data_IF_862078305017
#
_entry.id   IF_862078305017
#
_cell.length_a   1.000
_cell.length_b   1.000
_cell.length_c   1.000
_cell.angle_alpha   90.00
_cell.angle_beta   90.00
_cell.angle_gamma   90.00
#
_symmetry.space_group_name_H-M   'P 1'
#
loop_
_entity.id
_entity.type
_entity.pdbx_description
1 polymer ?
#
# COMPACT_ATOMS: atom_id res chain seq x y z
N UNK A 1 48.44 -18.47 33.80
CA UNK A 1 48.39 -18.19 32.18
C UNK A 1 47.61 -18.22 31.75
N UNK A 2 46.42 -17.54 31.65
CA UNK A 2 45.43 -17.43 30.95
C UNK A 2 44.39 -16.41 30.29
N UNK A 3 45.37 -16.13 28.77
CA UNK A 3 45.03 -14.79 28.59
C UNK A 3 43.36 -14.99 27.70
N UNK A 4 42.13 -15.13 27.95
CA UNK A 4 41.27 -14.59 27.47
C UNK A 4 41.52 -13.91 26.18
N UNK A 5 42.06 -14.01 25.10
CA UNK A 5 41.23 -12.72 24.11
C UNK A 5 39.81 -12.58 24.03
N UNK A 6 39.76 -11.28 24.37
CA UNK A 6 38.17 -10.92 24.34
C UNK A 6 38.40 -10.70 22.89
N UNK A 7 37.63 -11.15 21.69
CA UNK A 7 36.11 -10.39 20.80
C UNK A 7 35.96 -9.11 21.27
N UNK A 8 36.88 -8.19 21.64
CA UNK A 8 36.41 -6.63 21.88
C UNK A 8 36.34 -6.15 19.94
N UNK A 9 35.40 -7.17 19.42
CA UNK A 9 34.62 -6.59 18.40
C UNK A 9 34.34 -5.23 18.64
N UNK A 10 34.49 -3.75 18.57
CA UNK A 10 34.23 -2.99 19.45
C UNK A 10 32.17 -3.23 19.53
N UNK A 11 32.14 -2.90 21.02
CA UNK A 11 30.28 -3.47 21.15
C UNK A 11 29.52 -2.44 20.71
N UNK A 12 29.86 -1.63 20.96
CA UNK A 12 29.48 -0.22 20.08
C UNK A 12 29.79 -0.32 18.91
N UNK A 13 30.20 -0.52 18.04
CA UNK A 13 30.27 -0.46 17.04
C UNK A 13 29.56 -1.39 16.37
N UNK A 14 28.82 -2.73 17.02
CA UNK A 14 28.26 -3.23 16.44
C UNK A 14 26.64 -3.42 17.17
N UNK A 15 26.60 -2.42 17.97
CA UNK A 15 25.13 -1.76 18.66
C UNK A 15 24.56 -0.47 17.76
N UNK A 16 26.09 0.37 17.70
CA UNK A 16 25.18 1.23 16.84
C UNK A 16 24.87 0.63 15.33
N UNK A 17 25.55 0.24 14.35
CA UNK A 17 25.34 -0.93 13.54
C UNK A 17 23.87 -1.46 13.73
N UNK A 18 23.20 -2.15 14.80
CA UNK A 18 22.20 -2.98 14.99
C UNK A 18 21.09 -2.35 15.12
N UNK A 19 21.04 -1.00 15.46
CA UNK A 19 20.19 0.19 15.93
C UNK A 19 20.02 0.77 14.91
N UNK A 20 20.94 1.12 13.57
CA UNK A 20 20.80 1.66 12.97
C UNK A 20 20.02 0.88 11.79
N UNK A 21 20.31 0.01 11.57
CA UNK A 21 19.41 -1.50 10.77
C UNK A 21 18.26 -1.25 11.68
N UNK A 22 17.64 -1.26 12.73
CA UNK A 22 16.71 -1.96 13.31
C UNK A 22 15.76 0.08 12.64
N UNK A 23 16.69 0.90 13.17
CA UNK A 23 15.54 2.15 12.86
C UNK A 23 15.12 2.19 11.45
N UNK A 24 16.20 1.53 10.37
CA UNK A 24 15.75 1.78 9.03
C UNK A 24 14.84 0.87 8.86
N UNK A 25 14.72 -0.01 9.56
CA UNK A 25 13.85 -1.06 8.80
C UNK A 25 12.40 -0.52 9.70
N UNK A 26 12.18 -0.07 10.59
CA UNK A 26 11.18 0.69 11.10
C UNK A 26 10.63 1.53 10.21
N UNK A 27 11.86 2.28 9.77
CA UNK A 27 11.42 3.68 8.64
C UNK A 27 10.60 3.01 7.67
N UNK A 28 11.26 1.86 7.01
CA UNK A 28 10.50 1.47 5.58
C UNK A 28 9.18 0.65 6.15
N UNK A 29 8.97 -0.02 7.31
CA UNK A 29 7.62 -0.58 7.40
C UNK A 29 6.33 0.57 7.55
N UNK A 30 6.70 1.96 7.94
CA UNK A 30 5.89 2.93 8.70
C UNK A 30 5.61 3.96 7.27
N UNK A 31 6.93 3.50 6.47
CA UNK A 31 6.50 4.22 4.26
C UNK A 31 5.56 3.21 4.21
N UNK A 32 5.79 2.07 4.08
CA UNK A 32 4.32 1.07 3.71
C UNK A 32 3.32 1.47 4.27
N UNK A 33 3.02 1.44 5.27
CA UNK A 33 1.77 1.44 6.05
C UNK A 33 1.09 3.24 5.19
N UNK A 34 2.53 4.37 5.09
CA UNK A 34 1.29 5.72 4.68
C UNK A 34 1.54 5.08 3.21
N UNK A 35 1.97 4.27 2.41
CA UNK A 35 1.56 4.18 1.32
C UNK A 35 0.57 3.78 1.21
N UNK A 36 0.07 2.66 2.11
CA UNK A 36 -1.37 2.08 2.23
C UNK A 36 -2.44 2.94 2.24
N UNK A 37 -2.49 3.66 3.27
CA UNK A 37 -3.38 4.86 3.91
C UNK A 37 -3.85 6.01 2.55
N UNK A 38 -2.81 5.97 2.06
CA UNK A 38 -2.83 6.96 1.08
C UNK A 38 -3.44 6.44 -0.23
N UNK A 39 -3.19 5.60 -0.78
CA UNK A 39 -3.91 4.58 -1.48
C UNK A 39 -5.09 3.85 -1.64
N UNK A 40 -5.35 3.80 -0.02
CA UNK A 40 -6.91 3.34 0.50
C UNK A 40 -7.47 5.29 0.23
N UNK A 41 -7.17 6.15 0.52
CA UNK A 41 -7.71 7.58 0.28
C UNK A 41 -8.41 7.63 -1.09
N UNK A 42 -6.82 7.86 -1.72
CA UNK A 42 -7.80 8.08 -3.42
C UNK A 42 -8.79 7.08 -4.23
N UNK A 43 -8.55 5.51 -3.46
CA UNK A 43 -9.61 4.28 -3.77
C UNK A 43 -10.80 4.90 -3.80
N UNK A 44 -10.75 5.44 -2.76
CA UNK A 44 -12.06 5.90 -1.77
C UNK A 44 -12.79 7.33 -2.39
N UNK A 45 -11.70 7.88 -3.22
CA UNK A 45 -12.27 9.18 -3.85
C UNK A 45 -12.62 8.66 -5.48
N UNK A 46 -11.94 7.80 -5.86
CA UNK A 46 -12.61 7.06 -7.39
C UNK A 46 -13.42 6.31 -7.10
N UNK A 47 -14.03 5.71 -6.00
CA UNK A 47 -15.31 5.22 -5.99
C UNK A 47 -16.21 6.07 -6.01
N UNK A 48 -16.11 6.72 -5.09
CA UNK A 48 -17.00 7.95 -5.22
C UNK A 48 -17.68 8.93 -6.59
N UNK A 49 -16.33 9.24 -7.14
CA UNK A 49 -16.81 9.58 -8.89
C UNK A 49 -17.41 8.58 -9.64
N UNK A 50 -17.18 7.25 -9.10
CA UNK A 50 -17.75 6.31 -9.87
C UNK A 50 -18.99 6.51 -9.93
N UNK A 51 -19.40 6.15 -8.54
CA UNK A 51 -20.87 6.25 -7.85
C UNK A 51 -21.41 7.57 -8.69
N UNK A 52 -20.85 8.82 -8.76
CA UNK A 52 -22.17 9.47 -9.14
C UNK A 52 -21.63 8.96 -10.90
N UNK A 53 -20.72 9.26 -11.58
CA UNK A 53 -20.94 8.63 -13.15
C UNK A 53 -22.00 7.75 -13.44
N UNK A 54 -21.90 6.79 -12.44
CA UNK A 54 -23.44 5.49 -12.39
C UNK A 54 -24.41 6.22 -12.46
N UNK A 55 -24.50 7.02 -11.22
CA UNK A 55 -25.98 7.96 -11.62
C UNK A 55 -26.28 8.60 -12.53
N UNK A 56 -25.32 9.04 -13.17
CA UNK A 56 -25.66 10.11 -14.30
C UNK A 56 -25.53 9.13 -15.37
N UNK A 57 -25.19 8.52 -15.59
CA UNK A 57 -25.57 7.53 -16.51
C UNK A 57 -26.85 6.39 -16.62
N UNK A 58 -27.07 6.08 -15.07
CA UNK A 58 -28.43 5.55 -15.08
C UNK A 58 -29.19 6.83 -15.82
N UNK A 59 -29.48 8.22 -14.88
CA UNK A 59 -30.11 9.07 -15.75
C UNK A 59 -30.74 9.22 -17.14
N UNK A 60 -29.35 9.21 -17.60
CA UNK A 60 -29.04 9.66 -19.28
C UNK A 60 -29.90 8.29 -19.70
N UNK A 61 -29.43 6.71 -19.74
CA UNK A 61 -30.45 5.68 -20.39
C UNK A 61 -31.98 5.78 -19.76
N UNK A 62 -32.15 6.29 -18.52
CA UNK A 62 -33.52 6.21 -18.65
C UNK A 62 -34.51 7.46 -19.62
N UNK A 63 -33.11 8.16 -20.02
CA UNK A 63 -33.59 9.50 -21.10
C UNK A 63 -33.44 9.09 -22.32
N UNK A 64 -33.38 7.67 -22.89
CA UNK A 64 -33.18 6.91 -24.06
C UNK A 64 -31.66 7.38 -24.44
N UNK A 65 -31.08 7.84 -23.54
CA UNK A 65 -29.22 8.03 -24.53
C UNK A 65 -28.88 6.90 -24.39
N UNK A 66 -27.67 6.84 -24.88
CA UNK A 66 -26.75 5.86 -24.50
C UNK A 66 -25.27 5.61 -24.24
N UNK A 67 -24.70 4.89 -23.18
CA UNK A 67 -23.60 5.27 -22.73
C UNK A 67 -22.68 5.17 -23.62
N UNK A 68 -21.65 5.78 -23.78
CA UNK A 68 -20.25 6.14 -24.29
C UNK A 68 -19.55 4.86 -23.85
N UNK A 69 -18.85 4.44 -25.30
CA UNK A 69 -17.92 4.16 -25.52
C UNK A 69 -16.50 4.15 -24.04
N UNK A 70 -16.39 5.74 -23.89
CA UNK A 70 -15.41 5.89 -23.55
C UNK A 70 -15.56 5.98 -22.13
N UNK A 71 -17.35 6.13 -21.40
CA UNK A 71 -17.46 6.17 -20.01
C UNK A 71 -17.71 4.43 -19.68
N UNK A 72 -18.11 3.19 -20.35
CA UNK A 72 -17.96 1.81 -20.10
C UNK A 72 -16.74 1.97 -20.08
N UNK A 73 -15.79 2.10 -20.84
CA UNK A 73 -14.45 1.64 -20.98
C UNK A 73 -13.66 2.14 -19.43
N UNK A 74 -14.16 3.20 -18.93
CA UNK A 74 -13.68 3.80 -17.68
C UNK A 74 -14.23 3.38 -16.64
N UNK A 75 -15.31 2.89 -16.36
CA UNK A 75 -16.00 1.96 -15.88
C UNK A 75 -15.10 0.62 -15.29
N UNK A 76 -15.37 0.36 -16.57
CA UNK A 76 -14.60 -1.33 -16.43
C UNK A 76 -12.86 -0.95 -15.88
N UNK A 77 -12.03 -0.05 -16.03
CA UNK A 77 -10.86 -0.23 -15.63
C UNK A 77 -10.68 0.75 -13.93
N UNK A 78 -12.12 1.37 -13.79
CA UNK A 78 -11.77 1.68 -12.38
C UNK A 78 -12.31 0.72 -11.62
N UNK A 79 -13.24 0.03 -12.08
CA UNK A 79 -13.02 -1.87 -11.57
C UNK A 79 -12.19 -3.09 -11.84
N UNK A 80 -11.51 -2.78 -12.59
CA UNK A 80 -9.52 -3.53 -12.30
C UNK A 80 -8.94 -2.83 -11.68
N UNK A 81 -9.19 -1.24 -11.09
CA UNK A 81 -7.85 -1.09 -9.81
C UNK A 81 -8.98 -0.85 -8.50
N UNK A 82 -9.71 -1.15 -7.82
CA UNK A 82 -10.53 -1.43 -7.44
C UNK A 82 -10.04 -2.83 -7.05
N UNK A 83 -10.28 -4.12 -7.56
CA UNK A 83 -9.25 -5.47 -7.54
C UNK A 83 -7.78 -5.44 -7.38
N UNK A 84 -7.48 -4.54 -7.80
CA UNK A 84 -5.58 -4.25 -7.72
C UNK A 84 -5.31 -4.16 -6.77
N UNK A 85 -5.77 -2.93 -6.17
CA UNK A 85 -5.68 -2.47 -4.66
C UNK A 85 -6.11 -3.56 -3.46
N UNK A 86 -7.39 -3.90 -3.59
CA UNK A 86 -7.40 -4.72 -2.83
C UNK A 86 -6.84 -6.36 -2.39
N UNK A 87 -5.94 -6.62 -4.02
CA UNK A 87 -4.93 -7.54 -3.90
C UNK A 87 -3.63 -6.89 -3.21
N UNK A 88 -3.17 -5.86 -3.50
CA UNK A 88 -2.22 -4.65 -2.83
C UNK A 88 -2.27 -4.72 -1.76
N UNK A 89 -3.24 -4.24 -1.45
CA UNK A 89 -3.36 -4.61 0.65
C UNK A 89 -3.14 -5.28 1.00
N UNK A 90 -3.94 -6.71 0.66
CA UNK A 90 -3.74 -8.27 1.51
C UNK A 90 -1.99 -8.62 1.17
N UNK A 91 -1.83 -8.16 0.21
CA UNK A 91 0.04 -8.63 0.11
C UNK A 91 0.75 -7.97 0.91
N UNK A 92 0.56 -6.57 0.90
CA UNK A 92 1.55 -5.80 1.83
C UNK A 92 0.69 -6.17 3.46
N UNK A 93 0.00 -6.57 3.62
CA UNK A 93 -0.13 -6.91 5.08
C UNK A 93 0.39 -7.87 5.64
N UNK A 94 0.81 -8.84 4.37
CA UNK A 94 1.85 -10.02 5.02
C UNK A 94 2.71 -9.91 4.36
N UNK A 95 3.11 -8.85 4.04
CA UNK A 95 4.72 -8.25 4.12
C UNK A 95 5.45 -7.18 5.43
N UNK A 96 4.19 -6.87 5.74
CA UNK A 96 4.51 -5.89 6.99
C UNK A 96 4.62 -7.06 8.67
N UNK A 97 3.48 -8.04 8.27
CA UNK A 97 3.91 -9.67 8.55
C UNK A 97 5.45 -9.97 9.31
N UNK A 98 5.33 -10.33 8.01
CA UNK A 98 6.79 -10.71 7.55
C UNK A 98 8.21 -9.49 8.06
N UNK A 99 8.07 -8.42 7.92
CA UNK A 99 9.15 -7.57 8.76
C UNK A 99 8.77 -7.41 10.51
N UNK A 100 7.31 -7.64 10.63
CA UNK A 100 7.68 -7.53 12.31
C UNK A 100 7.80 -8.76 12.83
N UNK A 101 8.54 -9.80 12.35
CA UNK A 101 8.19 -10.72 13.02
C UNK A 101 10.08 -11.50 12.64
N UNK A 102 10.88 -10.96 11.40
CA UNK A 102 11.82 -11.35 11.05
C UNK A 102 12.90 -10.25 11.62
#
# INVERSE_FOLDING_TARGET
MGNICSFSISCDALFSHCADFTARKAAHINDLKDNILTLQTELQKLLETRNDVLRRVIIAEQRHMRRTDQVQGWLSRVQTVELEVAELISDNAQEIEKLCLG
#
